data_IF_431985332408
#
_entry.id   IF_431985332408
#
_cell.length_a   1.000
_cell.length_b   1.000
_cell.length_c   1.000
_cell.angle_alpha   90.00
_cell.angle_beta   90.00
_cell.angle_gamma   90.00
#
_symmetry.space_group_name_H-M   'P 1'
#
loop_
_entity.id
_entity.type
_entity.pdbx_description
1 polymer ?
#
# COMPACT_ATOMS: atom_id res chain seq x y z
N UNK A 1 -24.48 -1.22 27.33
CA UNK A 1 -22.49 -1.30 27.71
C UNK A 1 -23.01 -2.91 28.15
N UNK A 2 -22.13 -4.00 27.29
CA UNK A 2 -22.19 -5.56 27.65
C UNK A 2 -20.68 -5.57 28.56
N UNK A 3 -20.75 -6.87 29.54
CA UNK A 3 -19.51 -6.77 30.26
C UNK A 3 -19.47 -8.45 29.67
N UNK A 4 -18.30 -8.90 29.76
CA UNK A 4 -18.11 -10.25 29.62
C UNK A 4 -16.31 -10.54 30.73
N UNK A 5 -16.91 -11.75 31.82
CA UNK A 5 -16.01 -12.21 31.68
C UNK A 5 -15.44 -13.31 31.51
N UNK A 6 -14.24 -13.42 30.78
CA UNK A 6 -12.91 -14.34 30.23
C UNK A 6 -12.97 -15.67 31.24
N UNK A 7 -13.10 -16.55 31.11
CA UNK A 7 -12.12 -17.74 31.79
C UNK A 7 -10.88 -17.55 31.65
N UNK A 8 -9.76 -18.48 32.66
CA UNK A 8 -8.49 -18.60 32.29
C UNK A 8 -8.37 -19.75 30.82
N UNK A 9 -9.26 -20.65 30.66
CA UNK A 9 -9.25 -21.68 29.39
C UNK A 9 -10.38 -22.16 29.05
N UNK A 10 -10.23 -22.90 29.18
CA UNK A 10 -11.92 -23.94 28.26
C UNK A 10 -12.81 -23.99 29.81
N UNK A 11 -13.78 -22.53 29.96
CA UNK A 11 -14.20 -22.67 31.38
C UNK A 11 -15.49 -21.94 30.82
N UNK A 12 -16.27 -21.39 32.06
CA UNK A 12 -17.51 -20.87 32.16
C UNK A 12 -17.59 -19.28 32.24
N UNK A 13 -18.29 -19.08 30.65
CA UNK A 13 -18.26 -16.90 30.83
C UNK A 13 -19.02 -17.06 31.30
N UNK A 14 -19.10 -15.14 32.05
CA UNK A 14 -19.75 -14.67 32.25
C UNK A 14 -20.47 -13.35 31.59
N UNK A 15 -21.36 -12.80 31.70
CA UNK A 15 -22.05 -11.71 30.46
C UNK A 15 -22.89 -11.45 31.56
N UNK A 16 -22.92 -9.91 31.50
CA UNK A 16 -23.91 -8.95 32.29
C UNK A 16 -24.29 -8.05 31.38
N UNK A 17 -25.47 -6.92 31.60
CA UNK A 17 -25.51 -5.91 31.27
C UNK A 17 -25.39 -4.62 32.49
N UNK A 18 -24.98 -4.85 33.74
CA UNK A 18 -24.66 -4.17 35.20
C UNK A 18 -25.67 -4.20 36.27
N UNK A 19 -26.16 -5.61 36.37
CA UNK A 19 -27.15 -5.86 37.31
C UNK A 19 -26.70 -7.24 37.86
N UNK A 20 -27.28 -8.52 37.52
CA UNK A 20 -26.27 -9.73 37.88
C UNK A 20 -25.73 -10.57 36.63
N UNK A 21 -25.03 -11.67 37.16
CA UNK A 21 -23.62 -12.14 36.06
C UNK A 21 -24.78 -13.75 35.52
N UNK A 22 -24.96 -13.41 33.93
CA UNK A 22 -25.24 -14.65 33.57
C UNK A 22 -23.98 -15.70 33.11
N UNK A 23 -23.85 -16.84 33.40
CA UNK A 23 -23.38 -17.99 32.73
C UNK A 23 -23.32 -18.83 31.96
N UNK A 24 -22.29 -18.60 31.22
CA UNK A 24 -22.53 -19.54 29.53
C UNK A 24 -21.15 -20.49 30.23
N UNK A 25 -21.88 -22.18 29.71
CA UNK A 25 -20.94 -23.19 29.42
C UNK A 25 -19.84 -23.55 28.68
N UNK A 26 -19.46 -22.26 27.63
CA UNK A 26 -18.59 -22.27 26.51
C UNK A 26 -18.98 -21.50 25.82
N UNK A 27 -17.60 -21.06 24.79
CA UNK A 27 -17.96 -20.01 23.95
C UNK A 27 -18.89 -20.07 23.17
N UNK A 28 -19.44 -20.64 22.26
CA UNK A 28 -20.35 -20.86 21.32
C UNK A 28 -22.03 -20.52 22.30
N UNK A 29 -21.77 -21.27 23.12
CA UNK A 29 -23.34 -21.10 24.27
C UNK A 29 -23.44 -19.68 24.31
N UNK A 30 -22.17 -18.88 24.50
CA UNK A 30 -21.72 -17.39 25.16
C UNK A 30 -22.37 -16.53 23.66
N UNK A 31 -22.25 -17.06 22.71
CA UNK A 31 -21.89 -16.29 21.29
C UNK A 31 -23.82 -16.62 20.89
N UNK A 32 -24.03 -17.57 21.11
CA UNK A 32 -26.14 -17.91 21.22
C UNK A 32 -26.86 -16.55 21.99
N UNK A 33 -26.59 -16.60 23.40
CA UNK A 33 -27.07 -15.80 24.67
C UNK A 33 -26.80 -14.59 23.58
N UNK A 34 -25.41 -13.89 23.16
CA UNK A 34 -25.37 -12.50 23.26
C UNK A 34 -25.77 -12.22 21.89
N UNK A 35 -26.46 -13.13 20.90
CA UNK A 35 -26.82 -13.24 19.62
C UNK A 35 -27.90 -11.47 19.08
N UNK A 36 -28.76 -11.11 20.04
CA UNK A 36 -29.23 -10.12 20.15
C UNK A 36 -28.46 -8.59 20.14
N UNK A 37 -27.09 -8.80 21.26
CA UNK A 37 -26.43 -7.68 20.58
C UNK A 37 -25.24 -7.53 20.18
N UNK A 38 -25.44 -8.27 18.70
CA UNK A 38 -24.32 -8.11 17.90
C UNK A 38 -23.90 -6.82 17.61
N UNK A 39 -22.84 -6.15 17.31
CA UNK A 39 -21.81 -5.25 17.66
C UNK A 39 -22.13 -4.17 18.18
N UNK A 40 -22.73 -4.68 19.73
CA UNK A 40 -22.81 -3.73 20.75
C UNK A 40 -21.48 -3.62 21.22
N UNK A 41 -20.98 -2.42 22.09
CA UNK A 41 -19.65 -2.23 23.20
C UNK A 41 -19.82 -3.20 24.04
N UNK A 42 -18.49 -3.88 24.19
CA UNK A 42 -18.73 -4.68 25.50
C UNK A 42 -17.24 -4.30 26.00
N UNK A 43 -17.37 -4.62 27.12
CA UNK A 43 -15.77 -4.36 28.36
C UNK A 43 -15.89 -5.96 28.39
N UNK A 44 -14.36 -6.38 28.87
CA UNK A 44 -14.26 -7.64 29.25
C UNK A 44 -12.96 -7.46 30.16
N UNK A 45 -13.16 -8.67 31.13
CA UNK A 45 -12.63 -8.45 32.23
C UNK A 45 -11.68 -10.23 31.94
N UNK A 46 -10.31 -10.04 32.19
CA UNK A 46 -9.95 -11.26 32.00
C UNK A 46 -9.53 -11.08 33.57
N UNK A 47 -8.94 -12.98 34.12
CA UNK A 47 -8.20 -13.11 35.04
C UNK A 47 -7.04 -12.39 35.70
N UNK A 48 -7.12 -11.46 36.15
CA UNK A 48 -5.86 -10.81 37.21
C UNK A 48 -4.15 -11.48 37.44
N UNK A 49 -5.00 -13.19 37.77
CA UNK A 49 -3.54 -13.72 37.64
C UNK A 49 -2.44 -13.95 36.60
N UNK A 50 -3.05 -13.35 35.66
CA UNK A 50 -1.95 -13.40 34.30
C UNK A 50 -1.14 -12.14 34.67
N UNK A 51 -1.30 -10.68 35.54
CA UNK A 51 -1.08 -9.87 35.58
C UNK A 51 0.46 -10.00 36.97
N UNK A 52 0.99 -8.65 36.78
CA UNK A 52 2.02 -8.43 37.90
C UNK A 52 1.89 -7.31 37.90
N UNK A 53 1.10 -6.67 39.49
CA UNK A 53 1.24 -5.30 39.46
C UNK A 53 2.28 -4.75 40.42
N UNK A 54 2.72 -3.59 40.28
CA UNK A 54 3.88 -3.02 41.17
C UNK A 54 3.41 -1.53 41.62
N UNK A 55 3.35 -1.16 43.05
CA UNK A 55 3.41 0.14 43.24
C UNK A 55 4.63 0.65 43.85
N UNK A 56 5.49 1.83 43.41
CA UNK A 56 6.44 2.60 44.03
C UNK A 56 5.89 3.83 44.30
N UNK A 57 6.70 4.57 45.08
CA UNK A 57 7.04 5.99 45.21
C UNK A 57 8.04 6.58 44.49
N UNK A 58 7.55 7.56 43.30
CA UNK A 58 7.91 8.38 42.72
C UNK A 58 7.39 9.64 42.41
N UNK A 59 8.21 10.67 42.63
CA UNK A 59 7.67 11.95 41.91
C UNK A 59 7.73 11.82 40.94
N UNK A 60 6.69 13.05 40.42
CA UNK A 60 6.49 13.34 38.84
C UNK A 60 7.49 13.77 38.23
N UNK A 61 8.62 14.15 38.75
CA UNK A 61 9.83 14.56 38.08
C UNK A 61 10.47 12.80 37.40
N UNK A 62 10.75 12.22 38.58
CA UNK A 62 11.30 11.04 37.81
C UNK A 62 10.70 10.43 37.19
N UNK A 63 9.08 9.99 37.66
CA UNK A 63 8.49 9.37 36.67
C UNK A 63 8.75 9.66 34.99
N UNK A 64 8.63 11.09 34.84
CA UNK A 64 9.12 11.48 33.52
C UNK A 64 10.36 11.17 32.73
N UNK A 65 11.33 11.01 34.03
CA UNK A 65 12.87 10.57 33.25
C UNK A 65 13.15 9.58 33.21
N UNK A 66 12.25 8.46 33.84
CA UNK A 66 12.51 7.18 33.05
C UNK A 66 11.61 6.62 32.27
N UNK A 67 10.36 7.71 31.71
CA UNK A 67 10.31 7.24 30.31
C UNK A 67 9.22 5.96 30.40
N UNK A 68 8.69 5.65 28.72
CA UNK A 68 8.11 4.60 28.78
C UNK A 68 9.25 3.26 28.51
N UNK A 69 10.11 3.48 28.24
CA UNK A 69 11.00 2.21 28.33
C UNK A 69 11.44 2.35 29.84
N UNK A 70 11.85 3.04 30.22
CA UNK A 70 12.16 2.80 31.90
C UNK A 70 11.83 2.39 32.88
N UNK A 71 10.16 2.60 32.75
CA UNK A 71 9.38 2.08 33.68
C UNK A 71 8.78 0.64 33.29
N UNK A 72 9.71 0.22 32.05
CA UNK A 72 9.43 -1.49 32.43
C UNK A 72 10.41 -1.97 32.61
N UNK A 73 11.61 -1.55 32.84
CA UNK A 73 12.68 -2.56 33.97
C UNK A 73 12.20 -2.20 35.27
N UNK A 74 11.33 -1.30 35.95
CA UNK A 74 10.84 -1.53 37.07
C UNK A 74 10.20 -3.02 37.40
N UNK A 75 9.72 -3.59 36.69
CA UNK A 75 8.88 -4.62 36.60
C UNK A 75 10.20 -6.13 36.54
N UNK A 76 11.22 -5.76 36.09
CA UNK A 76 12.43 -6.76 35.56
C UNK A 76 12.57 -7.84 36.74
N UNK A 77 12.56 -7.27 37.95
CA UNK A 77 13.00 -8.19 39.24
C UNK A 77 12.02 -8.88 39.76
N UNK A 78 10.51 -8.83 39.53
CA UNK A 78 9.22 -8.97 39.85
C UNK A 78 8.39 -9.84 38.60
N UNK A 79 9.09 -10.11 37.96
CA UNK A 79 8.59 -11.11 36.41
C UNK A 79 9.63 -12.46 36.21
N UNK A 80 9.06 -13.21 36.11
CA UNK A 80 9.52 -14.70 35.88
C UNK A 80 10.57 -14.59 34.01
N UNK A 81 9.42 -14.15 32.94
CA UNK A 81 9.67 -14.12 31.53
C UNK A 81 10.58 -12.87 31.50
N UNK A 82 11.11 -12.88 30.20
CA UNK A 82 12.46 -11.59 29.51
C UNK A 82 11.25 -9.89 29.97
N UNK A 83 11.88 -8.79 30.01
CA UNK A 83 10.90 -8.12 30.50
C UNK A 83 10.58 -7.43 28.71
N UNK A 84 10.93 -8.16 27.68
CA UNK A 84 11.34 -7.68 26.29
C UNK A 84 9.32 -8.29 25.67
N UNK A 85 9.19 -9.75 26.53
CA UNK A 85 8.10 -10.53 26.56
C UNK A 85 6.41 -10.17 26.85
N UNK A 86 7.24 -8.75 27.89
CA UNK A 86 6.20 -8.57 28.72
C UNK A 86 5.09 -7.22 28.06
N UNK A 87 4.30 -6.77 28.08
CA UNK A 87 3.87 -5.75 28.11
C UNK A 87 3.09 -4.99 29.27
N UNK A 88 3.47 -3.59 29.22
CA UNK A 88 4.13 -2.82 30.65
C UNK A 88 2.86 -1.53 30.22
N UNK A 89 1.86 -1.26 31.65
CA UNK A 89 1.63 -0.51 31.11
C UNK A 89 1.37 0.47 32.74
N UNK A 90 1.48 1.60 32.76
CA UNK A 90 1.77 2.30 34.21
C UNK A 90 1.15 3.72 33.84
N UNK A 91 0.60 4.13 35.08
CA UNK A 91 -0.51 5.40 35.92
C UNK A 91 0.59 5.73 37.18
N UNK A 92 0.94 7.37 36.84
CA UNK A 92 0.67 8.36 37.80
C UNK A 92 -0.02 8.93 38.60
N UNK A 93 0.05 8.39 39.59
CA UNK A 93 -1.01 9.29 40.46
C UNK A 93 -0.48 10.17 41.79
N UNK A 94 -1.25 11.16 41.75
CA UNK A 94 -0.74 12.14 43.37
C UNK A 94 -0.59 11.38 44.61
N UNK A 95 -0.20 11.73 45.24
CA UNK A 95 0.76 12.99 45.44
C UNK A 95 2.50 12.38 45.06
N UNK A 96 2.65 11.44 45.30
CA UNK A 96 3.68 10.53 44.22
C UNK A 96 3.95 9.21 44.44
N UNK A 97 2.70 8.30 43.79
CA UNK A 97 2.81 6.99 43.63
C UNK A 97 2.20 6.59 41.85
N UNK A 98 3.51 5.76 41.44
CA UNK A 98 3.39 4.81 40.16
C UNK A 98 2.57 3.62 40.49
N UNK A 99 1.88 3.69 40.04
CA UNK A 99 1.54 1.52 39.62
C UNK A 99 1.85 1.20 38.11
N UNK A 100 2.37 0.34 37.99
CA UNK A 100 2.68 -0.68 36.92
C UNK A 100 2.13 -1.93 36.97
N UNK A 101 1.28 -2.12 35.68
CA UNK A 101 1.28 -3.52 35.38
C UNK A 101 1.89 -4.35 34.07
N UNK A 102 2.20 -5.21 34.24
CA UNK A 102 3.17 -5.71 33.23
C UNK A 102 1.89 -7.49 32.78
N UNK A 103 1.98 -8.08 31.74
CA UNK A 103 1.13 -9.02 31.26
C UNK A 103 1.61 -9.36 30.42
N UNK A 104 2.14 -10.91 30.12
CA UNK A 104 2.39 -11.29 29.11
C UNK A 104 2.00 -11.30 27.70
N UNK A 105 2.88 -10.60 26.62
CA UNK A 105 2.13 -10.40 25.25
C UNK A 105 1.85 -11.76 24.62
N UNK A 106 2.14 -12.66 25.08
CA UNK A 106 1.17 -13.94 23.90
C UNK A 106 -0.27 -14.05 24.68
N UNK A 107 0.06 -14.05 25.92
CA UNK A 107 -1.63 -14.18 26.68
C UNK A 107 -2.40 -13.03 26.02
N UNK A 108 -1.85 -11.77 26.24
CA UNK A 108 -2.81 -10.70 25.44
C UNK A 108 -3.19 -11.12 24.15
N UNK A 109 -2.40 -12.18 23.42
CA UNK A 109 -2.70 -11.97 22.04
C UNK A 109 -3.55 -12.89 21.69
N UNK A 110 -3.28 -14.33 22.56
CA UNK A 110 -4.24 -15.53 22.57
C UNK A 110 -5.35 -14.96 23.11
N UNK A 111 -5.91 -13.89 24.18
CA UNK A 111 -7.02 -13.72 24.62
C UNK A 111 -7.64 -12.45 23.49
N UNK A 112 -7.08 -12.20 22.63
CA UNK A 112 -7.51 -11.35 21.83
C UNK A 112 -7.88 -11.95 20.13
N UNK A 113 -7.46 -13.33 19.97
CA UNK A 113 -7.99 -13.96 18.78
C UNK A 113 -9.26 -14.82 19.19
N UNK A 114 -8.98 -15.14 20.37
CA UNK A 114 -10.60 -15.39 21.20
C UNK A 114 -11.32 -14.64 21.13
N UNK A 115 -11.54 -13.06 21.73
CA UNK A 115 -12.19 -12.48 21.92
C UNK A 115 -12.56 -11.73 20.17
N UNK A 116 -11.60 -12.04 18.81
CA UNK A 116 -12.02 -11.82 17.74
C UNK A 116 -13.11 -12.86 17.11
N UNK A 117 -13.70 -13.83 17.88
CA UNK A 117 -14.72 -14.50 17.46
C UNK A 117 -16.17 -14.10 18.01
N UNK A 118 -15.60 -13.12 19.25
CA UNK A 118 -17.56 -13.26 19.33
C UNK A 118 -17.53 -11.84 18.57
N UNK A 119 -19.19 -11.42 18.22
CA UNK A 119 -19.33 -11.01 17.28
C UNK A 119 -19.98 -9.66 17.80
N UNK A 120 -19.17 -9.03 19.13
CA UNK A 120 -19.03 -7.59 19.74
C UNK A 120 -18.11 -6.77 19.57
N UNK A 121 -18.66 -5.38 19.62
CA UNK A 121 -17.74 -4.29 19.34
C UNK A 121 -16.76 -4.07 20.90
N UNK A 122 -15.10 -4.81 21.33
CA UNK A 122 -14.47 -4.97 22.50
C UNK A 122 -14.17 -3.57 22.43
N UNK A 123 -14.50 -3.09 23.55
CA UNK A 123 -13.64 -1.48 24.06
C UNK A 123 -12.56 -1.24 24.64
N UNK A 124 -12.93 -2.51 25.60
CA UNK A 124 -12.01 -2.31 26.56
C UNK A 124 -11.47 -4.14 27.46
N UNK A 125 -10.46 -4.04 27.55
CA UNK A 125 -9.63 -5.39 28.11
C UNK A 125 -8.77 -4.89 29.42
N UNK A 126 -9.69 -5.06 30.51
CA UNK A 126 -9.07 -4.99 32.20
C UNK A 126 -9.02 -6.43 32.43
N UNK A 127 -8.28 -6.11 33.75
CA UNK A 127 -8.28 -6.96 35.02
C UNK A 127 -9.46 -7.11 35.85
N UNK A 128 -9.96 -8.51 36.22
CA UNK A 128 -11.21 -8.85 36.48
C UNK A 128 -11.53 -8.10 38.12
N UNK A 129 -10.27 -7.61 39.51
CA UNK A 129 -10.45 -7.38 40.12
C UNK A 129 -10.82 -6.06 40.38
N UNK A 130 -11.16 -5.16 39.53
CA UNK A 130 -11.74 -4.13 38.84
C UNK A 130 -12.86 -3.95 38.86
N UNK A 131 -13.52 -5.53 38.96
CA UNK A 131 -14.82 -5.89 39.00
C UNK A 131 -15.45 -5.24 40.28
N UNK A 132 -14.74 -5.43 41.43
CA UNK A 132 -14.97 -4.68 42.88
C UNK A 132 -15.08 -3.16 43.05
N UNK A 133 -15.49 -2.69 43.90
CA UNK A 133 -15.84 -1.54 44.10
C UNK A 133 -14.57 -0.87 44.74
N UNK A 134 -14.25 0.60 44.45
CA UNK A 134 -12.83 1.35 45.15
C UNK A 134 -13.12 1.09 46.67
N UNK A 135 -12.10 0.85 47.12
CA UNK A 135 -11.90 0.70 48.56
C UNK A 135 -11.76 1.95 49.04
N UNK A 136 -11.94 2.19 50.30
CA UNK A 136 -11.94 3.62 51.24
C UNK A 136 -9.68 3.43 51.59
N UNK A 137 -9.42 4.14 51.90
CA UNK A 137 -8.51 4.31 53.24
C UNK A 137 -8.29 3.36 54.32
N UNK A 138 -7.28 2.92 54.09
CA UNK A 138 -7.16 1.53 55.06
C UNK A 138 -8.21 0.01 55.27
N UNK A 139 -8.96 0.37 53.73
CA UNK A 139 -9.69 -0.96 53.54
C UNK A 139 -9.21 -1.82 52.24
N UNK A 140 -9.68 -3.02 52.29
CA UNK A 140 -9.80 -4.01 51.52
C UNK A 140 -11.03 -5.02 51.00
N UNK A 141 -11.11 -5.09 50.08
CA UNK A 141 -12.23 -5.60 49.60
C UNK A 141 -11.68 -7.32 49.03
N UNK A 142 -12.88 -8.31 49.72
CA UNK A 142 -12.38 -9.23 49.23
C UNK A 142 -13.73 -9.80 48.57
N UNK A 143 -14.35 -10.50 47.78
CA UNK A 143 -15.24 -10.78 47.19
C UNK A 143 -15.06 -12.23 46.55
N UNK A 144 -15.97 -13.43 46.86
CA UNK A 144 -15.68 -14.68 45.72
C UNK A 144 -17.02 -14.44 45.16
N UNK A 145 -16.89 -13.81 43.81
CA UNK A 145 -17.84 -13.77 42.68
C UNK A 145 -17.86 -15.11 41.89
N UNK A 146 -19.03 -15.56 41.50
CA UNK A 146 -19.38 -16.72 40.92
C UNK A 146 -18.19 -18.02 40.99
N UNK A 147 -17.43 -18.03 41.86
CA UNK A 147 -16.32 -19.28 42.52
C UNK A 147 -15.21 -18.67 42.69
N UNK A 148 -14.95 -17.30 41.80
CA UNK A 148 -13.34 -16.86 42.04
C UNK A 148 -13.58 -16.11 43.01
N UNK A 149 -12.15 -15.87 44.04
CA UNK A 149 -11.98 -15.21 45.46
C UNK A 149 -11.34 -13.64 44.38
N UNK A 150 -11.23 -12.85 44.68
CA UNK A 150 -11.29 -11.56 44.37
C UNK A 150 -10.78 -10.71 45.22
N UNK A 151 -9.73 -9.57 45.04
CA UNK A 151 -9.11 -8.86 46.13
C UNK A 151 -8.68 -7.73 45.45
N UNK A 152 -9.64 -6.49 46.07
CA UNK A 152 -9.11 -5.14 45.68
C UNK A 152 -8.61 -4.44 47.14
N UNK A 153 -6.97 -3.77 46.76
CA UNK A 153 -6.74 -3.62 47.72
C UNK A 153 -6.43 -1.63 47.44
N UNK A 154 -6.97 -1.29 46.68
CA UNK A 154 -6.65 0.11 46.12
C UNK A 154 -7.30 0.32 44.33
N UNK A 155 -7.47 1.02 44.36
CA UNK A 155 -7.99 2.02 42.66
C UNK A 155 -7.11 0.95 41.68
N UNK A 156 -5.59 1.05 42.06
CA UNK A 156 -4.68 0.38 41.07
C UNK A 156 -3.90 -1.04 41.59
N UNK A 157 -4.81 -1.44 42.07
CA UNK A 157 -3.93 -2.60 43.37
C UNK A 157 -4.87 -3.95 43.38
N UNK A 158 -4.80 -4.54 43.11
CA UNK A 158 -6.26 -6.22 43.37
C UNK A 158 -5.29 -7.28 42.49
N UNK A 159 -5.78 -8.78 42.95
CA UNK A 159 -5.68 -9.81 42.30
C UNK A 159 -6.69 -10.62 41.96
N UNK A 160 -6.59 -11.73 41.75
CA UNK A 160 -7.43 -13.55 41.67
C UNK A 160 -6.85 -14.00 42.65
N UNK A 161 -7.27 -14.84 43.97
CA UNK A 161 -6.40 -15.55 44.38
C UNK A 161 -7.19 -16.78 44.71
N UNK A 162 -6.16 -17.82 45.12
CA UNK A 162 -6.80 -19.30 45.22
C UNK A 162 -7.16 -19.87 46.49
N UNK A 163 -5.93 -19.40 47.11
CA UNK A 163 -5.35 -19.44 48.63
C UNK A 163 -5.61 -18.14 49.57
N UNK A 164 -7.03 -17.87 49.97
CA UNK A 164 -6.92 -16.75 51.24
C UNK A 164 -5.77 -17.04 52.17
N UNK A 165 -5.92 -18.03 52.72
CA UNK A 165 -4.80 -18.51 53.95
C UNK A 165 -3.19 -17.75 53.37
N UNK A 166 -2.92 -18.46 52.73
CA UNK A 166 -1.93 -17.54 51.81
C UNK A 166 -1.10 -16.03 51.46
N UNK A 167 -2.91 -15.82 51.32
CA UNK A 167 -2.96 -14.21 51.21
C UNK A 167 -3.02 -13.68 52.11
N UNK A 168 -3.59 -13.94 53.25
CA UNK A 168 -3.40 -13.61 54.71
C UNK A 168 -1.82 -13.30 55.18
N UNK A 169 -1.21 -14.25 55.05
CA UNK A 169 -0.17 -14.42 55.35
C UNK A 169 0.77 -13.09 54.88
N UNK A 170 0.75 -12.41 53.91
CA UNK A 170 1.20 -11.20 53.52
C UNK A 170 0.24 -10.08 53.60
N UNK A 171 -1.04 -10.11 53.47
CA UNK A 171 -1.64 -9.06 53.78
C UNK A 171 -1.36 -8.26 54.75
N UNK A 172 -1.78 -6.79 55.19
CA UNK A 172 -1.58 -5.59 55.65
C UNK A 172 -2.44 -6.24 56.90
N UNK A 173 -2.09 -6.34 58.03
CA UNK A 173 -2.87 -6.83 58.90
C UNK A 173 -4.04 -5.55 59.81
N UNK A 174 -3.10 -4.43 60.07
CA UNK A 174 -3.88 -3.27 60.51
C UNK A 174 -5.20 -2.91 58.90
N UNK A 175 -5.38 -3.07 57.92
CA UNK A 175 -6.68 -3.19 57.01
C UNK A 175 -7.83 -3.58 57.73
N UNK A 176 -9.09 -2.98 57.27
CA UNK A 176 -10.11 -3.10 57.72
C UNK A 176 -10.33 -4.54 56.29
N UNK A 177 -10.89 -5.42 56.36
CA UNK A 177 -11.55 -6.63 55.59
C UNK A 177 -12.89 -6.20 55.74
N UNK A 178 -13.39 -5.70 53.86
CA UNK A 178 -14.74 -5.60 53.74
C UNK A 178 -14.72 -7.21 53.10
N UNK A 179 -15.87 -8.14 53.47
CA UNK A 179 -16.10 -9.08 52.69
C UNK A 179 -17.20 -9.61 52.11
N UNK A 180 -17.37 -10.56 51.11
CA UNK A 180 -18.99 -10.87 50.17
C UNK A 180 -18.69 -11.97 49.70
N UNK A 181 -20.03 -12.90 49.93
CA UNK A 181 -19.90 -13.99 49.58
C UNK A 181 -18.88 -15.11 49.56
N UNK A 182 -17.99 -15.19 50.82
CA UNK A 182 -16.85 -16.07 51.28
C UNK A 182 -17.38 -17.49 51.32
N UNK A 183 -16.55 -18.55 50.86
CA UNK A 183 -17.29 -19.79 51.51
C UNK A 183 -16.76 -20.07 52.76
N UNK A 184 -17.20 -21.08 53.78
CA UNK A 184 -17.07 -21.53 54.89
C UNK A 184 -15.39 -21.46 55.39
N UNK A 185 -14.80 -22.26 54.35
CA UNK A 185 -13.41 -22.10 54.01
C UNK A 185 -12.34 -21.02 54.28
N UNK A 186 -13.39 -19.86 53.65
CA UNK A 186 -12.38 -18.81 53.20
C UNK A 186 -12.94 -17.78 54.55
N UNK A 187 -13.99 -17.91 54.97
CA UNK A 187 -14.51 -17.14 56.04
C UNK A 187 -13.88 -17.78 57.27
N UNK A 188 -13.55 -19.13 57.67
CA UNK A 188 -12.63 -19.63 58.39
C UNK A 188 -11.12 -19.35 58.34
N UNK A 189 -10.36 -18.97 57.18
CA UNK A 189 -9.23 -18.60 57.15
C UNK A 189 -9.26 -16.80 57.43
N UNK A 190 -10.03 -15.92 56.95
CA UNK A 190 -10.23 -14.40 57.16
C UNK A 190 -10.55 -14.68 59.05
N UNK A 191 -11.14 -14.97 59.49
CA UNK A 191 -11.57 -14.94 60.98
C UNK A 191 -10.37 -15.58 62.11
N UNK A 192 -9.38 -16.41 61.21
CA UNK A 192 -8.37 -16.90 61.94
C UNK A 192 -7.13 -15.80 62.41
N UNK A 193 -7.19 -14.60 61.04
CA UNK A 193 -6.33 -13.27 61.22
C UNK A 193 -6.84 -12.48 61.78
N UNK A 194 -8.03 -11.89 60.86
CA UNK A 194 -8.60 -10.65 61.59
C UNK A 194 -9.53 -10.54 62.95
N UNK A 195 -9.24 -9.51 63.47
CA UNK A 195 -10.53 -9.39 64.59
C UNK A 195 -11.57 -9.09 63.73
N UNK A 196 -12.41 -9.05 65.29
CA UNK A 196 -14.26 -8.66 64.90
C UNK A 196 -14.17 -7.41 64.53
N UNK A 197 -13.26 -6.31 64.94
CA UNK A 197 -13.24 -5.00 64.86
C UNK A 197 -13.03 -4.99 62.92
N UNK A 198 -11.87 -5.62 62.33
CA UNK A 198 -11.18 -5.46 61.84
C UNK A 198 -11.95 -5.96 60.27
N UNK A 199 -12.87 -6.55 60.05
CA UNK A 199 -13.79 -7.40 59.27
C UNK A 199 -15.94 -6.94 59.28
N UNK A 200 -15.67 -6.42 58.04
CA UNK A 200 -16.99 -6.19 57.89
C UNK A 200 -17.92 -6.44 56.56
N UNK A 201 -19.19 -7.59 56.65
CA UNK A 201 -19.49 -7.88 55.71
C UNK A 201 -20.31 -6.71 54.68
N UNK A 202 -19.56 -7.01 53.50
CA UNK A 202 -19.81 -5.85 52.48
C UNK A 202 -20.85 -6.80 51.22
N UNK A 203 -21.77 -6.20 50.71
CA UNK A 203 -22.44 -6.79 49.92
C UNK A 203 -21.79 -6.10 48.27
N UNK A 204 -21.90 -7.11 47.44
CA UNK A 204 -21.16 -6.90 46.94
C UNK A 204 -22.33 -6.64 45.62
N UNK A 205 -21.99 -5.57 44.77
CA UNK A 205 -22.58 -4.98 43.54
C UNK A 205 -21.96 -4.91 42.63
N UNK A 206 -21.65 -4.87 41.54
CA UNK A 206 -21.55 -4.57 40.20
C UNK A 206 -21.55 -2.84 39.70
N UNK A 207 -20.52 -2.43 39.62
CA UNK A 207 -20.44 -0.79 39.43
C UNK A 207 -19.73 -0.92 38.30
N UNK A 208 -20.91 -0.55 37.67
CA UNK A 208 -20.54 -0.06 35.93
C UNK A 208 -18.88 1.05 35.77
N UNK A 209 -18.11 0.91 35.32
CA UNK A 209 -16.43 1.21 35.28
C UNK A 209 -17.10 2.32 34.26
N UNK A 210 -16.89 3.60 34.57
CA UNK A 210 -16.92 5.32 34.12
C UNK A 210 -15.69 5.01 33.51
N UNK A 211 -15.92 5.31 31.80
CA UNK A 211 -14.99 5.37 30.99
C UNK A 211 -14.13 4.33 31.06
N UNK A 212 -14.45 3.07 30.94
CA UNK A 212 -13.63 1.52 30.73
C UNK A 212 -12.59 1.68 29.58
N UNK A 213 -12.83 2.18 28.06
CA UNK A 213 -11.84 3.07 26.98
C UNK A 213 -10.71 3.51 27.52
N UNK A 214 -10.73 4.26 28.40
CA UNK A 214 -9.70 5.09 28.61
C UNK A 214 -8.57 5.22 29.74
N UNK A 215 -9.36 3.43 31.15
CA UNK A 215 -8.79 3.30 31.82
C UNK A 215 -6.91 2.84 31.78
N UNK A 216 -6.09 3.49 32.30
CA UNK A 216 -4.75 3.20 32.21
C UNK A 216 -4.32 2.04 31.93
N UNK A 217 -4.64 0.64 33.01
CA UNK A 217 -4.87 -0.58 32.68
C UNK A 217 -5.35 -1.27 31.69
N UNK A 218 -5.94 -0.49 30.35
CA UNK A 218 -6.88 -1.16 29.09
C UNK A 218 -5.56 -1.63 28.34
N UNK A 219 -5.78 -3.06 28.56
CA UNK A 219 -4.42 -4.26 27.46
C UNK A 219 -4.93 -3.94 26.27
N UNK A 220 -6.21 -3.71 25.95
CA UNK A 220 -6.57 -3.84 24.43
C UNK A 220 -5.39 -2.66 23.86
N UNK A 221 -4.63 -3.71 22.65
CA UNK A 221 -4.09 -2.36 22.13
C UNK A 221 -4.81 -0.92 21.70
N UNK A 222 -4.70 -0.05 21.99
CA UNK A 222 -5.11 1.24 21.07
C UNK A 222 -5.22 0.65 19.75
N UNK A 223 -6.29 0.34 19.15
CA UNK A 223 -6.39 0.37 17.65
C UNK A 223 -5.47 1.32 17.06
N UNK A 224 -3.92 1.12 16.76
CA UNK A 224 -3.22 2.05 16.51
C UNK A 224 -4.54 3.12 15.52
N UNK A 225 -4.98 4.14 15.58
CA UNK A 225 -5.00 5.40 14.95
C UNK A 225 -4.46 5.03 14.16
N UNK A 226 -4.59 3.99 12.90
CA UNK A 226 -4.38 4.12 11.57
C UNK A 226 -3.95 5.78 11.20
N UNK A 227 -2.06 6.22 11.43
CA UNK A 227 -2.35 7.40 11.85
C UNK A 227 -2.77 7.82 10.03
N UNK A 228 -3.77 8.25 9.58
CA UNK A 228 -4.29 8.82 8.00
C UNK A 228 -3.02 10.32 8.51
N UNK A 229 -2.21 10.21 9.04
CA UNK A 229 -1.05 10.95 8.79
C UNK A 229 -0.10 9.95 7.99
N UNK A 230 -0.76 10.21 6.70
CA UNK A 230 0.15 10.02 5.31
C UNK A 230 1.87 9.97 5.43
N UNK A 231 2.20 8.54 6.11
CA UNK A 231 3.38 8.31 5.75
C UNK A 231 4.32 9.13 5.31
N UNK A 232 5.40 10.14 5.58
CA UNK A 232 6.04 10.70 4.86
C UNK A 232 6.89 10.08 3.54
N UNK A 233 6.20 8.67 3.39
CA UNK A 233 7.02 7.95 2.42
C UNK A 233 5.90 7.61 1.48
N UNK A 234 5.16 8.55 1.37
CA UNK A 234 3.90 8.43 0.10
C UNK A 234 4.11 10.30 -0.07
N UNK A 235 4.27 10.89 0.45
CA UNK A 235 5.04 12.37 0.01
C UNK A 235 6.01 12.12 -1.08
N UNK A 236 7.49 11.41 -0.40
CA UNK A 236 8.39 11.45 -1.02
C UNK A 236 7.79 10.55 -2.37
N UNK A 237 7.01 9.24 -2.59
CA UNK A 237 6.48 8.82 -3.84
C UNK A 237 5.92 10.02 -4.76
N UNK A 238 4.97 10.95 -4.38
CA UNK A 238 4.49 11.62 -4.79
C UNK A 238 5.07 12.69 -5.24
N UNK A 239 6.09 13.20 -4.77
CA UNK A 239 7.01 13.90 -5.46
C UNK A 239 8.00 13.56 -6.89
N UNK A 240 8.48 12.22 -6.19
CA UNK A 240 9.22 11.66 -7.62
C UNK A 240 7.99 11.51 -8.58
N UNK A 241 7.12 11.15 -8.26
CA UNK A 241 5.74 10.75 -9.74
C UNK A 241 5.94 11.98 -10.38
N UNK A 242 5.71 13.33 -9.75
CA UNK A 242 5.35 14.63 -10.21
C UNK A 242 6.81 15.61 -10.74
N UNK A 243 8.14 14.79 -10.53
CA UNK A 243 9.32 14.52 -11.32
C UNK A 243 9.72 13.87 -12.69
N UNK A 244 9.02 13.19 -12.61
CA UNK A 244 8.94 11.96 -13.45
C UNK A 244 7.66 12.65 -14.71
N UNK A 245 6.75 12.68 -14.26
CA UNK A 245 5.85 13.79 -14.96
C UNK A 245 6.38 14.89 -16.06
N UNK A 246 7.09 16.02 -15.22
CA UNK A 246 7.71 17.31 -15.61
C UNK A 246 8.64 16.69 -16.69
N UNK A 247 9.87 15.65 -16.14
CA UNK A 247 10.88 15.10 -17.06
C UNK A 247 10.27 15.17 -17.98
N UNK A 248 8.70 14.31 -19.00
CA UNK A 248 8.53 13.49 -19.26
C UNK A 248 7.91 14.90 -20.06
N UNK A 249 7.03 15.36 -19.74
CA UNK A 249 6.58 16.72 -20.63
C UNK A 249 7.40 17.35 -20.92
N UNK A 250 8.64 17.66 -20.47
CA UNK A 250 9.82 18.87 -20.84
C UNK A 250 10.42 17.86 -21.98
N UNK A 251 10.39 16.79 -21.98
CA UNK A 251 11.20 15.67 -22.93
C UNK A 251 10.09 16.13 -24.43
N UNK A 252 9.15 15.73 -24.24
CA UNK A 252 7.35 15.72 -25.43
C UNK A 252 7.80 16.98 -25.84
N UNK A 253 7.54 18.02 -24.96
CA UNK A 253 7.85 19.45 -25.81
C UNK A 253 8.27 19.90 -26.54
N UNK A 254 10.29 19.19 -26.19
CA UNK A 254 11.22 19.68 -26.89
C UNK A 254 11.59 19.03 -28.10
N UNK A 255 11.46 18.15 -28.00
CA UNK A 255 11.11 17.20 -29.32
C UNK A 255 9.81 17.69 -30.44
N UNK A 256 8.47 17.95 -29.80
CA UNK A 256 7.75 18.65 -30.69
C UNK A 256 8.21 19.73 -31.18
N UNK A 257 8.78 20.71 -30.29
CA UNK A 257 9.45 21.85 -31.19
C UNK A 257 10.56 21.80 -31.92
N UNK A 258 11.55 20.44 -31.71
CA UNK A 258 12.59 20.57 -33.05
C UNK A 258 11.98 19.33 -33.87
N UNK A 259 11.01 18.41 -33.97
CA UNK A 259 10.41 17.96 -35.12
C UNK A 259 9.26 19.25 -36.19
N UNK A 260 8.89 19.79 -35.49
CA UNK A 260 7.91 20.89 -36.16
C UNK A 260 8.74 22.01 -36.94
N UNK A 261 9.86 22.08 -36.45
CA UNK A 261 10.88 22.88 -37.00
C UNK A 261 11.51 22.45 -38.59
N UNK A 262 11.83 21.07 -38.38
CA UNK A 262 12.37 20.42 -39.01
C UNK A 262 10.86 20.02 -40.26
N UNK A 263 10.02 20.29 -39.72
CA UNK A 263 8.62 19.66 -40.77
C UNK A 263 8.56 21.57 -41.25
N UNK A 264 8.48 22.20 -40.99
CA UNK A 264 8.18 23.32 -41.52
C UNK A 264 10.08 23.64 -42.65
N UNK A 265 10.69 23.65 -42.22
CA UNK A 265 12.02 23.40 -43.06
C UNK A 265 11.47 23.00 -44.45
N UNK A 266 11.00 21.60 -44.01
CA UNK A 266 11.12 20.06 -45.00
C UNK A 266 9.91 20.88 -46.21
N UNK A 267 8.75 21.38 -45.70
CA UNK A 267 7.75 21.87 -46.84
C UNK A 267 8.24 22.96 -47.45
N UNK A 268 9.15 23.70 -47.07
CA UNK A 268 9.64 24.91 -47.35
C UNK A 268 9.96 24.22 -48.80
N UNK A 269 11.36 23.36 -48.69
CA UNK A 269 12.15 22.57 -49.76
C UNK A 269 11.40 22.29 -50.98
N UNK A 270 10.05 21.57 -50.32
CA UNK A 270 8.88 20.72 -51.13
C UNK A 270 8.38 21.55 -51.52
N UNK A 271 7.94 22.41 -51.47
CA UNK A 271 7.19 24.19 -52.01
C UNK A 271 7.94 24.46 -53.30
N UNK A 272 9.38 24.91 -52.68
CA UNK A 272 10.64 25.35 -53.71
C UNK A 272 10.62 24.33 -54.90
N UNK A 273 11.13 22.81 -54.18
CA UNK A 273 11.23 21.93 -55.18
C UNK A 273 9.57 21.90 -56.72
N UNK A 274 8.40 21.65 -56.05
CA UNK A 274 6.67 21.72 -56.80
C UNK A 274 6.89 23.02 -57.76
N UNK A 275 7.51 24.35 -57.04
CA UNK A 275 7.72 25.51 -57.94
C UNK A 275 8.88 25.63 -59.40
N UNK A 276 9.59 24.71 -59.41
CA UNK A 276 10.26 24.71 -60.51
C UNK A 276 9.92 23.45 -60.80
N UNK A 277 9.37 22.29 -60.72
CA UNK A 277 8.57 21.62 -62.14
C UNK A 277 7.11 21.91 -62.33
N UNK A 278 6.41 23.00 -61.75
CA UNK A 278 5.00 23.76 -61.92
C UNK A 278 5.37 25.01 -61.76
N UNK A 279 6.00 26.17 -62.93
CA UNK A 279 6.44 27.61 -63.20
C UNK A 279 5.00 28.35 -63.13
N UNK A 280 3.97 27.67 -63.64
CA UNK A 280 2.56 29.15 -64.28
C UNK A 280 1.59 28.74 -62.85
N UNK A 281 1.74 28.10 -61.38
CA UNK A 281 0.75 27.57 -60.33
C UNK A 281 0.99 28.94 -59.70
N UNK A 282 0.09 29.91 -59.04
CA UNK A 282 -0.15 30.72 -58.05
C UNK A 282 -0.72 30.10 -57.08
N UNK A 283 -0.42 30.75 -55.93
CA UNK A 283 -0.87 30.38 -54.22
C UNK A 283 -1.00 28.62 -54.15
N UNK A 284 0.57 28.21 -53.61
CA UNK A 284 0.60 26.93 -53.05
C UNK A 284 0.90 26.79 -51.69
N UNK A 285 0.58 26.29 -51.32
CA UNK A 285 0.81 26.09 -49.13
C UNK A 285 0.82 24.80 -49.13
N UNK A 286 1.49 24.67 -47.76
CA UNK A 286 2.43 22.75 -47.74
C UNK A 286 1.63 21.97 -47.65
N UNK A 287 0.61 21.85 -47.15
CA UNK A 287 -1.09 21.04 -46.85
C UNK A 287 -1.63 20.28 -48.48
N UNK A 288 -1.24 21.73 -49.42
CA UNK A 288 -1.64 21.58 -50.72
C UNK A 288 -1.20 21.07 -51.94
N UNK A 289 0.46 20.88 -51.46
CA UNK A 289 1.23 20.49 -52.41
C UNK A 289 1.40 19.06 -52.61
N UNK A 290 0.91 18.04 -51.47
CA UNK A 290 0.85 16.55 -51.43
C UNK A 290 -0.68 16.90 -52.60
N UNK A 291 -1.47 16.98 -51.90
CA UNK A 291 -3.00 17.04 -52.51
C UNK A 291 -2.76 17.19 -53.97
N UNK A 292 -2.04 18.28 -54.35
CA UNK A 292 -1.92 18.73 -56.07
C UNK A 292 -1.26 17.87 -56.71
N UNK A 293 0.17 17.23 -56.34
CA UNK A 293 0.62 16.75 -56.82
C UNK A 293 -0.09 15.07 -57.20
N UNK A 294 -0.80 14.51 -56.05
CA UNK A 294 -1.58 13.34 -56.03
C UNK A 294 -2.49 13.52 -57.07
N UNK A 295 -3.23 15.05 -57.34
CA UNK A 295 -4.13 14.90 -58.05
C UNK A 295 -3.77 14.88 -59.54
N UNK A 296 -2.21 15.51 -60.00
CA UNK A 296 -1.70 15.80 -61.19
C UNK A 296 -0.89 14.25 -61.36
N UNK A 297 -1.12 13.36 -60.44
CA UNK A 297 -0.47 11.84 -60.43
C UNK A 297 -1.93 11.00 -61.81
N UNK A 298 -2.57 11.41 -60.64
CA UNK A 298 -3.92 10.74 -60.65
C UNK A 298 -4.56 11.61 -62.36
N UNK A 299 -4.31 13.03 -62.51
CA UNK A 299 -4.79 12.90 -64.04
C UNK A 299 -3.82 12.82 -64.82
N UNK A 300 -2.13 12.53 -64.76
CA UNK A 300 -1.63 12.06 -65.21
C UNK A 300 -1.99 10.16 -65.57
N UNK A 301 -3.01 9.59 -64.65
CA UNK A 301 -3.35 7.96 -65.01
C UNK A 301 -3.64 7.88 -66.51
N UNK A 302 -4.03 9.20 -66.95
CA UNK A 302 -5.03 9.02 -68.35
C UNK A 302 -4.09 8.97 -69.27
N UNK A 303 -2.55 9.50 -68.97
CA UNK A 303 -1.26 9.32 -69.88
C UNK A 303 -0.81 8.30 -70.31
N UNK A 304 -0.17 7.53 -71.46
CA UNK A 304 0.51 6.18 -71.76
C UNK A 304 1.33 5.65 -70.80
N UNK A 305 0.88 5.50 -69.66
CA UNK A 305 1.73 4.74 -68.57
C UNK A 305 2.98 3.89 -68.74
N UNK A 306 3.07 3.06 -70.42
CA UNK A 306 4.28 2.52 -70.65
C UNK A 306 5.33 3.01 -70.93
N UNK A 307 5.80 4.29 -71.18
CA UNK A 307 6.93 5.47 -71.20
C UNK A 307 7.41 4.89 -69.34
N UNK A 308 6.76 5.61 -68.69
CA UNK A 308 7.71 5.43 -67.52
C UNK A 308 7.38 3.77 -66.71
N UNK A 309 6.92 2.98 -66.87
CA UNK A 309 7.06 1.32 -67.20
C UNK A 309 8.34 0.60 -67.40
N UNK A 310 8.41 1.18 -68.82
CA UNK A 310 9.80 1.19 -69.80
C UNK A 310 11.32 2.19 -69.23
N UNK A 311 10.72 2.87 -68.97
CA UNK A 311 12.15 3.96 -67.57
C UNK A 311 12.16 3.47 -66.68
N UNK A 312 11.13 2.72 -66.03
CA UNK A 312 11.28 2.15 -64.48
C UNK A 312 12.58 0.61 -64.53
N UNK A 313 11.99 0.16 -65.83
CA UNK A 313 12.81 -1.51 -65.70
C UNK A 313 14.14 -0.59 -66.61
N UNK A 314 14.52 0.05 -67.22
CA UNK A 314 15.24 0.10 -67.97
C UNK A 314 16.25 1.32 -67.18
N UNK A 315 15.76 2.24 -66.20
CA UNK A 315 16.78 3.16 -65.13
C UNK A 315 17.90 1.97 -64.43
N UNK A 316 17.68 1.26 -63.36
CA UNK A 316 18.33 0.40 -62.66
C UNK A 316 19.50 -0.32 -63.55
N UNK A 317 19.31 -0.62 -65.08
CA UNK A 317 20.30 -1.35 -65.68
C UNK A 317 20.99 0.08 -66.10
N UNK A 318 20.48 1.19 -66.41
CA UNK A 318 21.16 2.39 -66.77
C UNK A 318 22.56 3.13 -65.98
N UNK A 319 21.54 2.67 -64.33
CA UNK A 319 22.81 2.94 -63.14
C UNK A 319 23.87 1.50 -62.91
N UNK A 320 23.66 0.69 -62.76
CA UNK A 320 24.52 -0.26 -62.79
C UNK A 320 25.28 -0.62 -63.76
N UNK A 321 25.42 0.21 -64.94
CA UNK A 321 26.55 0.07 -66.09
C UNK A 321 27.09 1.78 -65.90
N UNK A 322 26.51 2.08 -65.12
CA UNK A 322 27.39 4.07 -64.57
C UNK A 322 27.15 4.60 -66.29
N UNK A 323 25.88 4.41 -67.01
CA UNK A 323 25.33 4.73 -68.23
C UNK A 323 24.21 6.25 -68.42
N UNK A 324 24.91 7.32 -68.65
CA UNK A 324 24.15 8.66 -68.48
C UNK A 324 23.45 8.98 -69.45
N UNK A 325 21.98 8.74 -69.55
CA UNK A 325 21.20 9.40 -70.22
C UNK A 325 20.90 10.97 -70.53
N UNK A 326 21.15 11.55 -71.82
CA UNK A 326 21.55 12.76 -71.87
C UNK A 326 20.38 13.41 -72.47
N UNK A 327 19.43 12.75 -73.08
CA UNK A 327 17.89 13.04 -73.69
C UNK A 327 17.49 11.45 -74.12
N UNK A 328 16.12 11.89 -73.52
CA UNK A 328 15.18 10.51 -73.62
C UNK A 328 13.67 11.20 -74.21
N UNK A 329 13.31 10.77 -75.70
CA UNK A 329 12.17 11.08 -75.85
C UNK A 329 11.58 9.93 -76.50
N UNK A 330 9.99 9.49 -76.25
CA UNK A 330 9.47 8.93 -76.44
C UNK A 330 7.86 9.34 -77.86
N UNK A 331 8.30 8.25 -78.58
CA UNK A 331 7.28 8.63 -79.97
C UNK A 331 7.06 7.80 -80.39
N UNK A 332 5.53 7.31 -80.33
CA UNK A 332 4.91 6.33 -80.95
C UNK A 332 4.93 5.04 -80.41
N UNK A 333 5.28 4.68 -79.36
CA UNK A 333 5.57 3.37 -78.32
C UNK A 333 7.26 3.17 -78.33
N UNK A 334 8.08 3.98 -79.12
CA UNK A 334 9.76 3.33 -78.97
C UNK A 334 10.02 4.47 -78.22
N UNK A 335 10.91 3.75 -76.98
CA UNK A 335 11.73 4.89 -76.10
C UNK A 335 13.44 5.19 -76.86
N UNK A 336 13.22 6.44 -77.60
CA UNK A 336 14.77 6.92 -78.09
C UNK A 336 15.64 7.62 -76.97
N UNK A 337 16.78 6.60 -76.67
CA UNK A 337 17.68 7.60 -75.42
C UNK A 337 18.86 7.81 -76.10
N UNK A 338 19.30 8.91 -76.22
CA UNK A 338 21.00 9.59 -76.23
C UNK A 338 21.43 9.00 -74.95
N UNK A 339 22.32 7.90 -74.59
CA UNK A 339 23.17 7.10 -73.98
C UNK A 339 24.72 7.81 -74.11
N UNK A 340 25.32 7.99 -72.97
CA UNK A 340 26.59 8.33 -73.02
C UNK A 340 27.09 7.18 -72.11
N UNK A 341 28.15 6.87 -72.69
CA UNK A 341 28.90 5.53 -71.87
C UNK A 341 30.32 5.89 -72.33
N UNK A 342 31.25 5.10 -71.63
CA UNK A 342 33.01 5.09 -71.95
C UNK A 342 33.30 4.07 -72.76
N UNK A 343 32.75 3.06 -73.28
CA UNK A 343 33.06 2.26 -74.44
C UNK A 343 31.80 1.77 -75.23
N UNK A 344 32.25 1.55 -76.67
CA UNK A 344 31.21 1.47 -77.27
C UNK A 344 31.18 -0.49 -76.66
N UNK A 345 31.70 -0.70 -76.44
CA UNK A 345 31.39 -2.68 -75.71
C UNK A 345 30.37 -2.06 -74.45
N UNK A 346 30.97 -1.04 -73.31
CA UNK A 346 29.36 -1.06 -73.05
C UNK A 346 27.80 -0.69 -73.14
N UNK A 347 27.59 0.20 -74.50
CA UNK A 347 26.48 0.00 -74.71
C UNK A 347 25.93 -0.99 -75.50
N UNK A 348 26.77 -2.26 -75.92
CA UNK A 348 26.21 -3.21 -76.40
C UNK A 348 26.25 -4.12 -75.42
N UNK A 349 27.09 -4.21 -74.81
CA UNK A 349 26.74 -5.38 -73.28
C UNK A 349 25.26 -4.63 -73.02
N UNK A 350 25.19 -3.49 -72.65
CA UNK A 350 23.76 -2.99 -72.12
C UNK A 350 22.23 -3.87 -73.35
N UNK A 351 22.71 -3.31 -74.67
CA UNK A 351 21.61 -3.82 -75.35
C UNK A 351 21.10 -5.20 -75.18
N UNK A 352 22.43 -6.23 -75.22
CA UNK A 352 21.87 -7.57 -75.11
C UNK A 352 21.31 -7.94 -73.90
N UNK A 353 21.57 -7.00 -72.69
CA UNK A 353 21.20 -7.39 -71.38
C UNK A 353 19.79 -6.95 -71.37
N UNK A 354 19.39 -5.67 -72.43
CA UNK A 354 17.94 -5.54 -72.53
C UNK A 354 16.98 -6.30 -73.44
N UNK A 355 17.97 -7.13 -74.18
CA UNK A 355 17.04 -7.49 -74.86
C UNK A 355 16.52 -8.90 -74.21
N UNK A 356 17.50 -9.58 -73.44
CA UNK A 356 17.50 -11.15 -72.28
C UNK A 356 16.74 -10.79 -71.07
N UNK A 357 16.16 -9.51 -71.21
CA UNK A 357 15.28 -8.89 -70.25
C UNK A 357 13.37 -9.08 -71.17
N UNK A 358 13.63 -9.04 -72.13
CA UNK A 358 12.30 -9.06 -73.06
C UNK A 358 12.19 -7.57 -73.58
N UNK A 359 13.21 -7.10 -73.84
CA UNK A 359 13.03 -5.71 -74.41
C UNK A 359 13.34 -5.92 -76.02
N UNK A 360 13.07 -5.07 -77.07
CA UNK A 360 13.61 -4.71 -78.24
C UNK A 360 14.23 -3.70 -78.20
N UNK A 361 15.95 -3.94 -78.15
CA UNK A 361 16.72 -2.43 -78.17
C UNK A 361 17.42 -3.12 -79.31
N UNK A 362 17.19 -2.12 -79.99
CA UNK A 362 18.44 -1.46 -80.99
C UNK A 362 19.07 -0.27 -81.24
N UNK A 363 20.72 -0.63 -81.23
CA UNK A 363 21.73 0.15 -81.55
C UNK A 363 21.67 1.14 -82.52
N UNK A 364 21.15 2.32 -82.75
CA UNK A 364 21.58 3.15 -83.48
C UNK A 364 22.79 3.94 -83.93
N UNK A 365 23.20 4.60 -84.34
CA UNK A 365 24.54 5.58 -84.41
C UNK A 365 25.50 5.46 -83.57
N UNK A 366 26.44 5.26 -83.09
CA UNK A 366 27.02 5.63 -82.36
C UNK A 366 27.93 6.67 -82.67
N UNK A 367 28.41 7.79 -82.22
CA UNK A 367 29.54 8.72 -82.44
C UNK A 367 30.28 8.95 -81.00
N UNK A 368 31.84 8.77 -81.25
CA UNK A 368 32.79 9.19 -80.25
C UNK A 368 32.88 10.12 -80.32
N UNK A 369 32.76 10.75 -79.33
CA UNK A 369 32.81 12.10 -78.60
C UNK A 369 34.20 12.34 -77.46
N UNK A 370 35.44 12.56 -77.79
CA UNK A 370 36.64 12.63 -77.14
C UNK A 370 36.64 10.90 -76.50
N UNK A 371 36.86 11.21 -75.23
CA UNK A 371 36.85 10.02 -74.24
C UNK A 371 35.20 9.45 -73.92
N UNK A 372 34.07 9.48 -74.47
CA UNK A 372 32.95 8.96 -74.32
C UNK A 372 32.49 8.58 -75.48
N UNK A 373 31.37 8.02 -75.50
CA UNK A 373 30.67 7.42 -76.60
C UNK A 373 29.40 7.44 -76.45
N UNK A 374 28.84 7.96 -77.35
CA UNK A 374 27.48 8.24 -77.46
C UNK A 374 26.65 7.27 -78.47
N UNK A 375 25.58 7.19 -78.21
CA UNK A 375 25.21 5.98 -78.56
C UNK A 375 23.57 6.41 -78.79
N UNK A 376 22.59 6.39 -79.47
CA UNK A 376 21.25 6.71 -80.44
C UNK A 376 20.80 5.01 -79.90
N UNK A 377 19.75 4.63 -79.14
CA UNK A 377 19.33 3.55 -78.20
C UNK A 377 17.65 3.59 -78.49
N UNK A 378 17.29 2.78 -79.36
CA UNK A 378 15.78 2.81 -79.59
C UNK A 378 15.19 1.49 -78.39
N UNK A 379 14.41 1.40 -77.39
CA UNK A 379 13.79 0.44 -77.03
C UNK A 379 12.44 0.81 -76.99
N UNK A 380 11.90 -0.70 -77.64
CA UNK A 380 10.36 -1.31 -78.31
C UNK A 380 10.05 -2.94 -76.45
#
# INVERSE_FOLDING_TARGET
MLYLWMPEANGVWQWSRGSDWTTSSSLEQLIQDIKLYQGEEAVVFFPSREVQILQQKFSKAQYKQLGPDGVKYLLEEYVILPIDQMKVFSHFQQPDQVSVLGVNQHTITTIQHSLSLIPLKIVSLLPDFLMLSIPEENQLILANVNGQLLVRENEFLGNSIDDLGLYLDFADREKTFLYSALTDAQATSLFAVATAEQREPFNYQFTEIKKAKQHPFNVLPKAKQANDGVSRYWQACAVLVVALIVAQLSYDALRWFKLKKVADQTALIAVDQYKKWFPNEQRITEESVQRQFKNKLELSQGANTQALQLLSRVGPILMQHQIIANRVNYETSVLNMDLVAKSSEALQTLVTQLNQQGFKAELGNIQTQGATVVGLVKIQ
#
